data_IF_354807609738
#
_entry.id   IF_354807609738
#
_cell.length_a   1.000
_cell.length_b   1.000
_cell.length_c   1.000
_cell.angle_alpha   90.00
_cell.angle_beta   90.00
_cell.angle_gamma   90.00
#
_symmetry.space_group_name_H-M   'P 1'
#
loop_
_entity.id
_entity.type
_entity.pdbx_description
1 polymer ?
#
# COMPACT_ATOMS: atom_id res chain seq x y z
N UNK A 1 -8.81 1.88 20.53
CA UNK A 1 -7.99 1.88 19.61
C UNK A 1 -9.20 2.05 17.91
N UNK A 2 -8.82 3.02 17.39
CA UNK A 2 -9.67 2.85 16.23
C UNK A 2 -8.84 2.13 14.82
N UNK A 3 -9.89 0.85 14.31
CA UNK A 3 -9.20 0.12 13.22
C UNK A 3 -9.54 0.37 12.26
N UNK A 4 -8.17 0.80 10.78
CA UNK A 4 -8.69 1.68 9.78
C UNK A 4 -8.70 0.43 8.82
N UNK A 5 -8.11 -0.41 8.54
CA UNK A 5 -8.66 -1.15 7.96
C UNK A 5 -8.28 -3.17 8.41
N UNK A 6 -8.94 -3.58 8.94
CA UNK A 6 -9.03 -4.66 9.31
C UNK A 6 -9.40 -5.86 7.87
N UNK A 7 -8.04 -6.40 7.72
CA UNK A 7 -8.00 -7.10 6.34
C UNK A 7 -8.18 -8.33 6.91
N UNK A 8 -8.65 -8.61 8.00
CA UNK A 8 -8.76 -10.21 8.61
C UNK A 8 -10.21 -10.56 8.30
N UNK A 9 -11.45 -9.00 8.19
CA UNK A 9 -13.07 -9.16 7.55
C UNK A 9 -13.35 -8.26 6.48
N UNK A 10 -12.22 -7.71 6.03
CA UNK A 10 -12.79 -6.94 4.80
C UNK A 10 -13.09 -7.88 3.65
N UNK A 11 -14.26 -7.54 2.84
CA UNK A 11 -14.72 -8.44 2.22
C UNK A 11 -13.78 -8.51 0.54
N UNK A 12 -13.12 -6.93 0.35
CA UNK A 12 -12.99 -6.55 -1.10
C UNK A 12 -11.40 -5.12 -0.97
N UNK A 13 -10.92 -4.92 -1.53
CA UNK A 13 -9.90 -3.70 -1.42
C UNK A 13 -10.23 -3.02 -3.01
N UNK A 14 -11.53 -2.61 -3.50
CA UNK A 14 -11.97 -2.14 -4.30
C UNK A 14 -11.53 -0.56 -4.51
N UNK A 15 -11.38 -0.08 -3.26
CA UNK A 15 -10.53 1.28 -2.58
C UNK A 15 -9.15 1.32 -3.01
N UNK A 16 -8.55 0.49 -2.73
CA UNK A 16 -7.14 -0.14 -3.24
C UNK A 16 -6.71 0.15 -4.79
N UNK A 17 -5.99 1.13 -5.05
CA UNK A 17 -5.51 0.87 -6.52
C UNK A 17 -4.09 1.63 -6.69
N UNK A 18 -3.48 0.58 -7.52
CA UNK A 18 -1.79 0.37 -7.66
C UNK A 18 -1.69 1.96 -7.94
N UNK A 19 -0.61 2.52 -7.16
CA UNK A 19 0.40 4.03 -7.82
C UNK A 19 1.98 2.75 -8.00
N UNK A 20 2.07 3.06 -9.20
CA UNK A 20 3.46 2.63 -9.72
C UNK A 20 4.17 4.07 -10.87
N UNK A 21 5.45 3.72 -10.74
CA UNK A 21 6.32 4.52 -11.91
C UNK A 21 5.59 3.80 -13.29
N UNK A 22 5.33 2.92 -13.58
CA UNK A 22 4.07 2.59 -14.87
C UNK A 22 3.25 3.47 -14.99
N UNK A 23 2.38 3.75 -13.47
CA UNK A 23 1.24 4.61 -14.25
C UNK A 23 0.88 5.90 -14.33
N UNK A 24 2.70 6.50 -14.72
CA UNK A 24 2.50 7.56 -15.76
C UNK A 24 3.13 7.23 -16.45
N UNK A 25 3.88 6.52 -17.05
CA UNK A 25 4.84 6.39 -18.40
C UNK A 25 5.04 4.77 -18.56
N UNK A 26 5.11 4.67 -20.40
CA UNK A 26 5.28 3.54 -20.99
C UNK A 26 5.13 1.92 -19.85
N UNK A 27 4.69 1.16 -21.20
CA UNK A 27 4.23 -0.06 -20.75
C UNK A 27 5.59 -1.19 -20.28
N UNK A 28 6.41 -1.50 -19.24
CA UNK A 28 7.25 -2.25 -18.74
C UNK A 28 8.32 -1.84 -17.85
N UNK A 29 7.50 -0.99 -16.19
CA UNK A 29 8.41 -0.53 -15.37
C UNK A 29 8.38 -1.14 -13.81
N UNK A 30 7.97 -0.62 -12.92
CA UNK A 30 7.70 -1.68 -11.39
C UNK A 30 6.35 -2.08 -11.23
N UNK A 31 5.80 -2.67 -10.77
CA UNK A 31 4.97 -3.35 -10.69
C UNK A 31 4.58 -3.82 -9.18
N UNK A 32 3.07 -3.18 -8.74
CA UNK A 32 2.67 -4.21 -7.49
C UNK A 32 1.32 -5.29 -7.72
N UNK A 33 0.89 -5.67 -6.68
CA UNK A 33 0.10 -6.43 -7.08
C UNK A 33 -0.70 -6.28 -5.18
N UNK A 34 -1.62 -5.60 -4.81
CA UNK A 34 -2.26 -5.91 -3.57
C UNK A 34 -3.69 -6.94 -3.49
N UNK A 35 -3.58 -7.66 -2.66
CA UNK A 35 -4.38 -8.97 -2.76
C UNK A 35 -4.97 -9.62 -1.13
N UNK A 36 -6.16 -9.90 -1.42
CA UNK A 36 -6.27 -10.43 0.10
C UNK A 36 -6.26 -12.30 -0.20
N UNK A 37 -5.02 -12.51 0.31
CA UNK A 37 -5.12 -14.44 0.98
C UNK A 37 -6.22 -14.71 1.74
N UNK A 38 -7.14 -15.60 1.25
CA UNK A 38 -8.57 -15.90 1.80
C UNK A 38 -8.02 -17.38 1.94
N UNK A 39 -7.98 -17.46 3.69
CA UNK A 39 -7.90 -19.48 3.65
C UNK A 39 -9.48 -19.91 4.23
N UNK A 40 -9.30 -20.91 4.64
CA UNK A 40 -10.11 -21.71 5.63
C UNK A 40 -9.73 -21.21 7.27
N UNK A 41 -9.02 -20.87 7.22
CA UNK A 41 -8.26 -20.90 8.75
C UNK A 41 -8.26 -18.83 8.71
N UNK A 42 -7.72 -18.18 8.03
CA UNK A 42 -7.65 -17.09 8.07
C UNK A 42 -7.50 -15.89 6.90
N UNK A 43 -7.63 -14.87 7.21
CA UNK A 43 -7.66 -14.05 5.83
C UNK A 43 -6.60 -12.94 6.28
N UNK A 44 -5.84 -12.61 5.73
CA UNK A 44 -4.43 -10.95 5.24
C UNK A 44 -4.55 -10.64 4.04
N UNK A 45 -4.45 -9.26 3.88
CA UNK A 45 -3.48 -8.72 2.73
C UNK A 45 -2.49 -8.94 2.63
N UNK A 46 -1.96 -9.15 1.42
CA UNK A 46 -0.38 -9.14 0.94
C UNK A 46 -0.18 -7.98 -0.06
N UNK A 47 0.96 -7.40 -0.40
CA UNK A 47 1.44 -6.90 -1.04
C UNK A 47 2.74 -7.35 -1.54
N UNK A 48 2.86 -7.51 -3.21
CA UNK A 48 3.33 -8.10 -3.74
C UNK A 48 4.06 -6.78 -4.41
N UNK A 49 5.79 -6.71 -4.71
CA UNK A 49 6.19 -5.21 -5.20
C UNK A 49 7.24 -6.28 -6.47
N UNK A 50 7.35 -5.62 -7.57
CA UNK A 50 8.74 -5.80 -8.62
C UNK A 50 8.88 -4.35 -8.55
N UNK A 51 10.54 -4.14 -8.30
CA UNK A 51 10.85 -3.01 -8.91
C UNK A 51 11.69 -3.14 -9.98
N UNK A 52 11.33 -2.08 -10.62
CA UNK A 52 12.31 -2.01 -12.04
C UNK A 52 12.84 -0.96 -11.94
N UNK A 53 14.19 -0.32 -11.59
CA UNK A 53 14.93 0.78 -11.54
C UNK A 53 15.01 1.35 -13.05
N UNK A 54 14.18 2.53 -13.04
CA UNK A 54 14.15 3.18 -14.63
C UNK A 54 15.50 3.98 -14.37
N UNK A 55 16.31 3.96 -16.13
CA UNK A 55 17.12 4.98 -16.13
C UNK A 55 17.69 6.57 -15.59
N UNK A 56 16.05 7.24 -15.32
CA UNK A 56 15.67 8.20 -14.78
C UNK A 56 16.18 8.39 -13.58
N UNK A 57 16.16 6.96 -12.38
CA UNK A 57 16.54 6.95 -10.92
C UNK A 57 14.76 6.46 -10.74
N UNK A 58 13.83 6.81 -10.99
CA UNK A 58 12.58 6.10 -10.91
C UNK A 58 12.61 4.55 -10.43
N UNK A 59 12.08 4.27 -9.89
CA UNK A 59 11.66 2.56 -9.22
C UNK A 59 10.86 2.56 -8.06
N UNK A 60 9.77 2.99 -8.10
CA UNK A 60 8.07 2.67 -7.30
C UNK A 60 7.56 1.73 -7.24
N UNK A 61 7.02 0.75 -6.47
CA UNK A 61 5.49 0.16 -6.98
C UNK A 61 4.75 -0.15 -5.44
N UNK A 62 3.24 0.39 -5.42
CA UNK A 62 3.24 0.18 -4.28
C UNK A 62 1.35 0.32 -4.33
N UNK A 63 0.41 0.73 -2.97
CA UNK A 63 -1.31 0.86 -3.31
C UNK A 63 -1.44 2.17 -2.75
N UNK A 64 -2.43 2.88 -3.36
CA UNK A 64 -2.99 3.70 -2.42
C UNK A 64 -4.70 3.74 -2.57
N UNK A 65 -5.25 3.89 -1.03
CA UNK A 65 -6.40 3.87 -0.65
C UNK A 65 -7.29 5.15 -0.59
N UNK A 66 -7.99 5.71 -1.30
CA UNK A 66 -9.00 6.81 -1.20
C UNK A 66 -9.83 6.85 -0.08
N UNK A 67 -9.47 6.64 1.35
CA UNK A 67 -9.98 7.13 2.26
C UNK A 67 -9.73 8.20 2.91
N UNK A 68 -11.06 8.91 3.88
CA UNK A 68 -10.76 9.75 4.37
C UNK A 68 -11.15 9.72 5.77
N UNK A 69 -10.26 10.14 6.50
CA UNK A 69 -10.52 9.73 8.27
C UNK A 69 -10.15 11.01 9.05
N UNK A 70 -11.10 10.86 10.14
CA UNK A 70 -10.53 12.13 11.34
C UNK A 70 -9.65 11.37 12.61
N UNK A 71 -8.43 12.00 12.55
CA UNK A 71 -7.64 11.26 13.48
C UNK A 71 -7.46 12.25 14.12
N UNK A 72 -7.66 13.26 14.81
CA UNK A 72 -7.64 14.14 15.59
C UNK A 72 -7.36 13.87 17.13
N UNK A 73 -8.12 12.93 17.79
CA UNK A 73 -8.14 12.49 18.72
C UNK A 73 -6.71 11.44 18.82
N UNK A 74 -5.83 10.39 17.78
CA UNK A 74 -5.36 9.60 17.58
C UNK A 74 -3.35 10.36 17.65
N UNK A 75 -2.51 10.02 18.36
CA UNK A 75 -1.00 10.41 18.00
C UNK A 75 0.30 9.94 17.38
N UNK A 76 -1.05 8.13 16.92
CA UNK A 76 -0.01 7.57 16.09
C UNK A 76 -0.65 6.64 15.66
N UNK A 77 -0.03 6.04 14.35
CA UNK A 77 -0.30 4.92 13.79
C UNK A 77 0.51 3.44 13.99
N UNK A 78 -0.59 2.11 14.29
CA UNK A 78 0.23 1.41 14.35
C UNK A 78 -0.38 0.27 13.06
N UNK A 79 0.55 -0.19 12.51
CA UNK A 79 0.58 -1.65 11.62
C UNK A 79 1.33 -2.59 11.85
N UNK A 80 0.21 -3.79 12.21
CA UNK A 80 1.32 -5.76 12.31
C UNK A 80 1.19 -5.73 10.45
N UNK A 81 2.30 -6.18 10.36
CA UNK A 81 3.16 -6.26 9.16
C UNK A 81 4.49 -7.05 8.85
N UNK A 82 4.73 -7.57 8.07
CA UNK A 82 5.72 -8.59 7.70
C UNK A 82 6.26 -8.54 6.64
N UNK A 83 7.28 -8.69 6.06
CA UNK A 83 8.02 -8.91 4.82
C UNK A 83 9.16 -9.88 4.85
N UNK A 84 8.80 -10.00 3.61
CA UNK A 84 9.60 -11.03 2.90
C UNK A 84 10.53 -10.59 1.35
N UNK A 85 11.75 -11.57 1.20
CA UNK A 85 12.24 -11.06 -0.39
C UNK A 85 13.17 -9.83 -0.41
N UNK A 86 13.92 -9.62 -1.47
CA UNK A 86 14.88 -8.16 -1.49
C UNK A 86 14.93 -7.08 -1.34
N UNK A 87 13.06 -6.67 -1.19
CA UNK A 87 13.23 -5.08 -0.65
C UNK A 87 13.00 -5.11 0.70
N UNK A 88 13.90 -4.48 1.45
CA UNK A 88 13.52 -4.04 2.50
C UNK A 88 13.14 -2.82 3.16
N UNK A 89 12.94 -2.15 2.39
CA UNK A 89 12.42 -0.70 2.65
C UNK A 89 10.84 -0.15 2.23
N UNK A 90 9.65 -0.11 2.94
CA UNK A 90 8.62 0.43 2.60
C UNK A 90 8.24 1.28 3.08
N UNK A 91 7.38 2.42 2.53
CA UNK A 91 7.64 3.76 3.22
C UNK A 91 5.41 4.02 3.16
N UNK A 92 5.25 4.15 3.99
CA UNK A 92 3.66 4.53 4.30
C UNK A 92 3.60 5.67 4.64
N UNK A 93 2.68 6.24 3.26
CA UNK A 93 2.44 7.99 3.54
C UNK A 93 0.81 8.30 3.83
N UNK A 94 1.05 9.16 4.89
CA UNK A 94 -0.72 9.59 5.28
C UNK A 94 -0.58 11.20 4.62
N UNK A 95 -1.52 11.49 3.88
CA UNK A 95 -1.59 12.60 3.48
C UNK A 95 -2.92 13.44 4.11
N UNK A 96 -2.44 14.65 4.51
CA UNK A 96 -3.23 15.34 5.48
C UNK A 96 -4.04 16.73 4.24
N UNK A 97 -5.18 16.39 4.40
CA UNK A 97 -5.81 17.32 3.13
C UNK A 97 -5.59 17.35 1.81
N UNK A 98 -5.22 16.43 1.20
CA UNK A 98 -5.06 15.69 0.53
C UNK A 98 -3.32 16.47 -0.14
N UNK A 99 -3.14 17.09 0.57
CA UNK A 99 -1.29 17.17 0.77
C UNK A 99 -0.47 16.63 0.71
N UNK A 100 0.34 15.98 -0.06
CA UNK A 100 1.77 15.43 0.04
C UNK A 100 2.77 15.98 1.36
N UNK A 101 2.76 15.37 1.71
CA UNK A 101 3.68 16.30 3.08
C UNK A 101 5.12 15.25 2.52
N UNK A 102 5.77 16.45 1.87
CA UNK A 102 7.18 15.94 1.60
C UNK A 102 8.37 15.23 2.39
#
# INVERSE_FOLDING_TARGET
PKILYDFTTLPDLDKWRESSDHTYREPGMSKASFVLQKTQLFQRAILFSVLNLQPNGAGFAGYIADDHWNLEEYSALELLTRAQGQNGIYKIILRHKGMNIS
#
